data_IF_799563107786
#
_entry.id   IF_799563107786
#
_cell.length_a   1.000
_cell.length_b   1.000
_cell.length_c   1.000
_cell.angle_alpha   90.00
_cell.angle_beta   90.00
_cell.angle_gamma   90.00
#
_symmetry.space_group_name_H-M   'P 1'
#
loop_
_entity.id
_entity.type
_entity.pdbx_description
1 polymer ?
#
# COMPACT_ATOMS: atom_id res chain seq x y z
N UNK A 1 -8.77 -60.07 11.58
CA UNK A 1 -8.10 -59.43 10.77
C UNK A 1 -9.16 -57.74 10.25
N UNK A 2 -10.38 -57.57 11.16
CA UNK A 2 -11.27 -56.31 10.53
C UNK A 2 -10.82 -54.81 11.13
N UNK A 3 -9.57 -54.68 12.00
CA UNK A 3 -9.05 -53.70 12.97
C UNK A 3 -8.12 -53.09 11.71
N UNK A 4 -7.43 -53.97 11.41
CA UNK A 4 -6.20 -52.98 10.38
C UNK A 4 -6.83 -51.93 9.49
N UNK A 5 -7.98 -52.63 8.84
CA UNK A 5 -9.11 -51.83 7.74
C UNK A 5 -9.66 -50.53 8.26
N UNK A 6 -9.74 -50.42 9.35
CA UNK A 6 -10.30 -49.25 10.13
C UNK A 6 -9.55 -48.33 9.97
N UNK A 7 -7.89 -48.82 10.95
CA UNK A 7 -7.40 -47.55 11.16
C UNK A 7 -6.61 -46.97 9.91
N UNK A 8 -6.59 -47.17 8.12
CA UNK A 8 -6.24 -46.95 6.84
C UNK A 8 -6.93 -46.00 6.91
N UNK A 9 -8.55 -46.70 6.86
CA UNK A 9 -9.45 -45.51 6.49
C UNK A 9 -9.26 -44.34 7.33
N UNK A 10 -9.03 -44.29 8.61
CA UNK A 10 -9.33 -43.34 9.57
C UNK A 10 -8.29 -42.45 9.27
N UNK A 11 -6.93 -43.04 9.41
CA UNK A 11 -5.69 -42.06 8.73
C UNK A 11 -5.86 -41.31 7.78
N UNK A 12 -6.81 -42.05 6.40
CA UNK A 12 -6.70 -41.37 5.09
C UNK A 12 -7.56 -40.54 5.16
N UNK A 13 -8.73 -40.48 6.10
CA UNK A 13 -9.55 -39.56 6.43
C UNK A 13 -9.09 -37.92 6.96
N UNK A 14 -8.80 -38.30 7.71
CA UNK A 14 -7.25 -37.41 8.92
C UNK A 14 -6.32 -36.44 7.93
N UNK A 15 -6.02 -37.53 6.92
CA UNK A 15 -5.37 -36.73 6.05
C UNK A 15 -5.76 -36.15 5.24
N UNK A 16 -6.90 -36.25 4.20
CA UNK A 16 -7.58 -35.54 3.44
C UNK A 16 -8.33 -34.51 4.25
N UNK A 17 -8.85 -34.41 5.32
CA UNK A 17 -9.37 -33.28 6.16
C UNK A 17 -8.52 -32.74 6.34
N UNK A 18 -7.31 -32.65 6.83
CA UNK A 18 -5.72 -31.97 6.73
C UNK A 18 -5.50 -31.36 5.59
N UNK A 19 -5.71 -31.77 4.30
CA UNK A 19 -4.99 -31.14 2.82
C UNK A 19 -6.18 -30.31 2.71
N UNK A 20 -7.46 -30.37 2.56
CA UNK A 20 -8.73 -29.79 2.57
C UNK A 20 -8.50 -27.96 3.45
N UNK A 21 -8.18 -28.76 4.80
CA UNK A 21 -7.95 -27.34 6.10
C UNK A 21 -6.78 -26.60 5.24
N UNK A 22 -5.48 -26.90 4.63
CA UNK A 22 -4.82 -26.63 4.43
C UNK A 22 -5.09 -25.48 2.51
N UNK A 23 -5.78 -26.21 2.04
CA UNK A 23 -5.88 -25.37 1.19
C UNK A 23 -6.95 -24.58 1.28
N UNK A 24 -8.10 -24.80 1.79
CA UNK A 24 -9.11 -23.54 2.65
C UNK A 24 -8.51 -22.71 2.57
N UNK A 25 -7.05 -22.87 4.08
CA UNK A 25 -6.52 -21.43 4.65
C UNK A 25 -5.84 -21.04 2.91
N UNK A 26 -4.79 -21.38 1.95
CA UNK A 26 -4.11 -20.96 1.17
C UNK A 26 -5.87 -20.25 -0.05
N UNK A 27 -6.46 -20.77 -0.43
CA UNK A 27 -7.33 -20.12 -0.60
C UNK A 27 -7.92 -19.00 -0.15
N UNK A 28 -8.23 -18.77 0.90
CA UNK A 28 -8.55 -18.54 1.62
C UNK A 28 -7.86 -16.74 1.81
N UNK A 29 -6.50 -17.08 1.74
CA UNK A 29 -5.19 -16.19 1.72
C UNK A 29 -5.52 -15.35 0.48
N UNK A 30 -5.39 -15.97 -0.56
CA UNK A 30 -5.30 -15.98 -2.30
C UNK A 30 -6.42 -14.96 -2.12
N UNK A 31 -8.10 -15.03 -1.76
CA UNK A 31 -8.62 -14.48 -1.95
C UNK A 31 -8.90 -12.86 -1.28
N UNK A 32 -8.21 -12.95 -0.22
CA UNK A 32 -7.86 -11.54 0.72
C UNK A 32 -7.28 -10.60 -0.26
N UNK A 33 -6.02 -10.99 -0.95
CA UNK A 33 -5.11 -10.44 -0.93
C UNK A 33 -5.02 -9.98 -2.47
N UNK A 34 -5.35 -10.98 -2.79
CA UNK A 34 -5.71 -10.73 -4.91
C UNK A 34 -6.70 -9.85 -5.27
N UNK A 35 -8.01 -10.80 -4.64
CA UNK A 35 -9.08 -10.28 -5.53
C UNK A 35 -9.80 -9.31 -4.37
N UNK A 36 -9.89 -9.24 -3.21
CA UNK A 36 -10.26 -8.33 -2.57
C UNK A 36 -9.10 -7.18 -1.98
N UNK A 37 -7.81 -7.58 -2.81
CA UNK A 37 -6.83 -6.07 -2.13
C UNK A 37 -6.59 -5.94 -0.84
N UNK A 38 -7.10 -6.20 0.04
CA UNK A 38 -7.48 -5.89 1.58
C UNK A 38 -6.25 -5.84 2.60
N UNK A 39 -5.23 -4.97 1.68
CA UNK A 39 -4.17 -4.09 2.46
C UNK A 39 -3.94 -2.63 1.94
N UNK A 40 -3.55 -2.24 3.06
CA UNK A 40 -2.68 -0.61 2.76
C UNK A 40 -1.72 -0.68 1.99
N UNK A 41 -1.46 0.92 1.13
CA UNK A 41 -0.69 1.07 0.10
C UNK A 41 -0.08 2.50 0.82
N UNK A 42 0.89 2.96 0.92
CA UNK A 42 1.66 4.03 1.65
C UNK A 42 2.51 4.31 0.49
N UNK A 43 2.16 5.48 -0.54
CA UNK A 43 2.99 6.01 -1.11
C UNK A 43 3.41 7.85 -0.85
N UNK A 44 4.59 7.93 -1.41
CA UNK A 44 4.91 9.64 -1.59
C UNK A 44 4.42 10.01 -3.07
N UNK A 45 3.56 11.15 -2.58
CA UNK A 45 2.86 11.84 -3.39
C UNK A 45 3.55 13.40 -3.61
N UNK A 46 2.96 14.11 -4.89
CA UNK A 46 3.12 15.97 -5.08
C UNK A 46 3.17 15.98 -3.58
N UNK A 47 3.39 17.02 -3.24
CA UNK A 47 3.13 18.44 -2.49
C UNK A 47 3.58 19.62 -2.61
N UNK A 48 2.36 20.51 -2.92
CA UNK A 48 2.98 22.18 -2.99
C UNK A 48 3.17 22.74 -1.42
N UNK A 49 4.23 22.98 -1.37
CA UNK A 49 4.55 23.48 0.05
C UNK A 49 4.26 25.00 0.40
N UNK A 50 3.60 25.34 -0.67
CA UNK A 50 3.14 27.27 -0.40
C UNK A 50 1.68 26.97 0.11
N UNK A 51 1.13 25.99 -0.17
CA UNK A 51 -0.20 25.43 0.92
C UNK A 51 -0.60 24.22 1.88
N UNK A 52 0.53 23.57 2.26
CA UNK A 52 0.62 22.74 2.83
C UNK A 52 1.64 22.37 3.36
N UNK A 53 1.93 21.72 4.80
CA UNK A 53 3.36 21.32 5.13
C UNK A 53 3.79 19.58 4.23
N UNK A 54 4.89 20.10 3.64
CA UNK A 54 5.65 18.86 2.90
C UNK A 54 7.02 18.19 3.96
N UNK A 55 7.26 17.28 3.22
CA UNK A 55 8.09 16.60 3.79
C UNK A 55 9.18 17.13 2.59
N UNK A 56 10.41 17.79 2.99
CA UNK A 56 11.66 17.88 1.54
C UNK A 56 12.99 17.11 1.68
N UNK A 57 13.21 16.70 0.70
CA UNK A 57 14.53 15.30 1.12
C UNK A 57 15.08 16.02 -0.20
N UNK A 58 16.98 15.84 0.10
CA UNK A 58 17.76 16.35 -0.85
C UNK A 58 17.93 15.78 -1.70
N UNK A 59 17.76 15.45 -3.06
CA UNK A 59 18.03 14.77 -3.99
C UNK A 59 19.62 14.74 -4.84
N UNK A 60 20.41 13.83 -4.12
CA UNK A 60 21.61 13.58 -4.61
C UNK A 60 21.25 12.62 -6.15
N UNK A 61 21.60 13.25 -7.58
CA UNK A 61 21.33 12.50 -8.63
C UNK A 61 22.02 11.79 -9.28
N UNK A 62 23.13 11.39 -8.30
CA UNK A 62 24.13 10.81 -8.64
C UNK A 62 24.18 9.05 -7.83
N UNK A 63 23.11 9.35 -7.00
CA UNK A 63 22.60 7.69 -6.40
C UNK A 63 21.64 7.09 -6.36
N UNK A 64 20.33 8.17 -6.34
CA UNK A 64 19.07 7.25 -6.07
C UNK A 64 18.21 7.60 -7.02
N UNK A 65 18.27 7.05 -8.03
CA UNK A 65 17.14 7.00 -9.20
C UNK A 65 15.57 6.99 -8.58
N UNK A 66 15.14 6.88 -7.21
CA UNK A 66 14.17 7.03 -6.60
C UNK A 66 13.58 8.36 -6.52
N UNK A 67 14.07 9.28 -6.72
CA UNK A 67 13.75 11.13 -6.63
C UNK A 67 12.33 11.17 -7.42
N UNK A 68 11.23 11.22 -6.80
CA UNK A 68 10.21 11.83 -7.52
C UNK A 68 10.26 13.15 -8.35
N UNK A 69 10.76 12.97 -9.60
CA UNK A 69 10.71 14.17 -11.48
C UNK A 69 9.64 14.51 -11.01
N UNK A 70 9.60 15.33 -9.88
CA UNK A 70 9.03 17.01 -10.60
C UNK A 70 10.00 17.71 -10.90
N UNK A 71 9.45 18.32 -12.46
CA UNK A 71 9.86 18.97 -13.32
C UNK A 71 10.96 20.30 -12.64
N UNK A 72 12.18 20.01 -12.53
CA UNK A 72 13.17 21.83 -12.72
C UNK A 72 13.81 21.68 -12.28
N UNK A 73 14.97 20.56 -12.61
CA UNK A 73 16.45 20.87 -12.41
C UNK A 73 16.93 21.16 -10.85
N UNK A 74 16.06 21.06 -10.26
CA UNK A 74 16.25 21.64 -8.28
C UNK A 74 16.95 20.22 -7.55
N UNK A 75 17.78 20.24 -7.01
CA UNK A 75 18.44 19.23 -5.91
C UNK A 75 17.47 18.82 -4.95
N UNK A 76 16.12 18.99 -4.87
CA UNK A 76 15.51 19.32 -3.56
C UNK A 76 13.80 18.66 -4.14
N UNK A 77 13.42 17.70 -3.48
CA UNK A 77 11.88 17.29 -3.58
C UNK A 77 11.05 17.34 -2.77
N UNK A 78 9.91 17.97 -2.88
CA UNK A 78 8.99 17.95 -1.70
C UNK A 78 7.59 16.78 -1.81
N UNK A 79 7.12 16.52 -0.99
CA UNK A 79 6.21 14.98 -0.99
C UNK A 79 5.22 15.28 0.37
N UNK A 80 4.33 14.33 0.09
CA UNK A 80 3.48 14.27 1.45
C UNK A 80 3.22 12.33 1.00
N UNK A 81 2.96 11.66 2.25
CA UNK A 81 2.62 10.84 2.17
C UNK A 81 1.37 9.81 2.50
N UNK A 82 0.94 9.41 1.27
CA UNK A 82 -0.86 9.13 1.55
C UNK A 82 -0.38 7.50 1.64
N UNK A 83 -1.65 7.30 2.62
CA UNK A 83 -2.18 6.45 3.29
C UNK A 83 -3.61 5.57 2.54
N UNK A 84 -3.84 4.77 1.90
CA UNK A 84 -4.45 4.59 0.83
C UNK A 84 -5.50 2.90 0.65
N UNK A 85 -6.07 2.22 0.82
CA UNK A 85 -6.55 0.95 1.04
C UNK A 85 -6.22 0.46 -1.16
N UNK A 86 -5.87 -0.45 -1.12
CA UNK A 86 -5.48 -1.27 -2.38
C UNK A 86 -6.62 -1.58 -3.38
N UNK A 87 -7.78 -2.17 -2.40
CA UNK A 87 -9.23 -2.42 -2.99
C UNK A 87 -9.65 -1.03 -4.05
N UNK A 88 -9.32 0.75 -3.37
CA UNK A 88 -9.83 1.73 -3.77
C UNK A 88 -8.99 2.21 -5.11
N UNK A 89 -8.03 1.42 -5.60
CA UNK A 89 -7.44 1.48 -6.90
C UNK A 89 -7.23 0.80 -7.88
N UNK A 90 -7.92 1.48 -9.11
CA UNK A 90 -8.36 0.44 -10.14
C UNK A 90 -6.65 0.22 -11.15
N UNK A 91 -7.03 -0.66 -11.45
CA UNK A 91 -5.92 -1.39 -12.46
C UNK A 91 -5.49 -0.14 -13.41
N UNK A 92 -5.99 0.62 -14.09
CA UNK A 92 -5.60 1.52 -15.22
C UNK A 92 -6.92 2.66 -14.93
N UNK A 93 -8.16 2.01 -15.74
CA UNK A 93 -9.10 2.89 -15.59
C UNK A 93 -9.77 3.38 -14.46
N UNK A 94 -9.63 4.66 -14.66
CA UNK A 94 -10.63 5.92 -13.46
C UNK A 94 -11.53 5.27 -13.43
N UNK A 95 -12.53 5.50 -12.31
CA UNK A 95 -13.98 5.23 -12.04
C UNK A 95 -13.77 6.00 -11.17
N UNK A 96 -15.92 6.61 -10.59
CA UNK A 96 -15.82 7.77 -9.99
C UNK A 96 -15.76 7.13 -8.34
N UNK A 97 -15.17 6.10 -8.10
CA UNK A 97 -14.71 5.58 -6.70
C UNK A 97 -13.22 5.24 -6.82
N UNK A 98 -12.63 5.01 -7.66
CA UNK A 98 -11.47 4.32 -7.96
C UNK A 98 -10.88 5.35 -8.66
N UNK A 99 -8.91 5.54 -8.44
CA UNK A 99 -8.35 6.36 -9.46
C UNK A 99 -7.59 5.22 -9.83
N UNK A 100 -7.47 5.35 -11.33
CA UNK A 100 -6.54 4.69 -12.03
C UNK A 100 -5.30 4.94 -12.18
N UNK A 101 -4.40 4.28 -12.87
CA UNK A 101 -2.85 4.45 -12.83
C UNK A 101 -2.16 6.02 -13.52
N UNK A 102 -3.19 6.49 -14.22
CA UNK A 102 -2.95 7.52 -15.01
C UNK A 102 -2.96 8.91 -13.96
N UNK A 103 -3.55 8.90 -13.30
CA UNK A 103 -3.84 9.89 -12.13
C UNK A 103 -2.82 9.28 -10.85
N UNK A 104 -2.40 10.95 -10.33
CA UNK A 104 -1.88 10.45 -9.02
C UNK A 104 -2.39 10.34 -7.86
N UNK A 105 -2.27 9.55 -7.15
CA UNK A 105 -2.87 8.68 -5.94
C UNK A 105 -3.45 10.19 -5.49
N UNK A 106 -4.42 10.44 -4.74
CA UNK A 106 -5.35 10.94 -3.96
C UNK A 106 -6.92 10.27 -3.02
N UNK A 107 -6.87 10.92 -2.59
CA UNK A 107 -8.25 10.62 -1.69
C UNK A 107 -9.30 10.76 -2.13
N UNK A 108 -10.18 10.16 -2.56
CA UNK A 108 -11.42 10.68 -3.07
C UNK A 108 -12.57 10.92 -1.88
N UNK A 109 -13.24 12.18 -2.41
CA UNK A 109 -14.51 12.35 -1.08
C UNK A 109 -14.96 11.15 -0.58
N UNK A 110 -14.71 11.28 0.75
CA UNK A 110 -15.44 10.17 1.95
C UNK A 110 -15.10 9.09 1.84
N UNK A 111 -13.81 8.57 1.34
CA UNK A 111 -12.80 7.19 1.61
C UNK A 111 -12.95 7.34 2.63
N UNK A 112 -13.14 5.57 3.15
CA UNK A 112 -12.77 5.22 4.45
C UNK A 112 -11.61 4.58 4.32
N UNK A 113 -10.90 4.76 4.99
CA UNK A 113 -9.18 4.16 5.45
C UNK A 113 -8.10 5.12 4.51
N UNK A 114 -8.63 6.30 4.07
CA UNK A 114 -7.97 7.26 3.29
C UNK A 114 -6.99 7.97 4.22
N UNK A 115 -6.04 8.72 4.26
CA UNK A 115 -5.32 9.67 5.07
C UNK A 115 -4.11 10.08 4.62
N UNK A 116 -3.92 11.55 4.23
CA UNK A 116 -2.77 12.22 4.16
C UNK A 116 -1.40 12.30 5.44
N UNK A 117 -0.56 11.90 5.34
CA UNK A 117 0.04 12.48 6.44
C UNK A 117 1.04 13.85 5.91
N UNK A 118 1.10 14.89 6.68
CA UNK A 118 2.30 15.83 6.48
C UNK A 118 3.02 15.73 7.16
N UNK A 119 3.89 16.51 6.80
CA UNK A 119 5.41 16.65 7.59
C UNK A 119 5.33 17.22 8.68
N UNK A 120 5.55 16.41 9.75
CA UNK A 120 5.82 16.58 11.74
C UNK A 120 7.01 16.40 11.93
N UNK A 121 7.22 17.25 13.08
CA UNK A 121 8.94 16.79 14.24
C UNK A 121 8.62 15.20 14.40
N UNK A 122 7.81 14.65 14.65
CA UNK A 122 7.76 13.54 14.92
C UNK A 122 8.10 11.93 13.83
N UNK A 123 7.43 12.55 12.23
CA UNK A 123 7.54 12.01 11.46
C UNK A 123 8.73 11.76 10.63
N UNK A 124 9.73 13.30 10.57
CA UNK A 124 10.88 13.14 10.42
C UNK A 124 12.25 11.55 10.22
N UNK A 125 12.22 11.51 9.09
CA UNK A 125 13.54 10.77 8.84
C UNK A 125 15.02 11.61 9.01
N UNK A 126 16.29 10.57 8.25
CA UNK A 126 17.58 11.20 8.43
C UNK A 126 17.82 11.82 6.95
N UNK A 127 17.81 13.25 7.71
CA UNK A 127 18.26 14.18 6.15
C UNK A 127 17.00 14.67 5.80
N UNK A 128 15.58 14.55 6.37
CA UNK A 128 14.40 15.21 5.87
C UNK A 128 13.77 16.38 6.73
N UNK A 129 13.27 17.41 6.04
CA UNK A 129 13.16 18.73 6.57
C UNK A 129 11.66 19.03 5.88
N UNK A 130 10.75 19.80 7.36
CA UNK A 130 9.43 20.38 7.40
C UNK A 130 9.57 21.40 6.37
N UNK A 131 8.44 21.93 5.30
CA UNK A 131 8.90 22.95 4.71
C UNK A 131 7.23 23.17 4.36
N UNK A 132 6.64 24.28 4.49
CA UNK A 132 5.42 25.05 4.42
C UNK A 132 4.61 25.72 5.29
N UNK A 133 3.67 25.86 4.91
CA UNK A 133 2.96 27.03 5.76
C UNK A 133 2.00 26.17 7.03
N UNK A 134 2.37 26.10 8.09
CA UNK A 134 1.81 25.95 9.25
C UNK A 134 0.46 27.18 9.23
N UNK A 135 -0.72 26.04 9.13
CA UNK A 135 -2.27 26.67 9.49
C UNK A 135 -2.83 26.62 10.57
#
# INVERSE_FOLDING_TARGET
MLESSKEKKKNFWFFTVLGILILASVVTTFVRYYVLKDYQIIAQVSCDPNIELCFQVECDNTVDDSCLVNSDNESVTYYKIISKRASNIALCEKSVDKIGCADELSCIFNEEQCSYEYCTEEALGEGELCVGVNK
#
